data_IF_453059514147
#
_entry.id   IF_453059514147
#
_cell.length_a   1.000
_cell.length_b   1.000
_cell.length_c   1.000
_cell.angle_alpha   90.00
_cell.angle_beta   90.00
_cell.angle_gamma   90.00
#
_symmetry.space_group_name_H-M   'P 1'
#
loop_
_entity.id
_entity.type
_entity.pdbx_description
1 polymer ?
2 non-polymer ?
3 water ?
#
# COMPACT_ATOMS: atom_id res chain seq x y z
N UNK A 1 -5.44 3.90 22.93
CA UNK A 1 -5.33 2.50 22.42
C UNK A 1 -6.33 2.22 21.30
N UNK A 2 -5.84 1.61 20.21
CA UNK A 2 -6.68 1.21 19.08
C UNK A 2 -7.79 0.27 19.52
N UNK A 3 -9.04 0.64 19.21
CA UNK A 3 -10.17 -0.21 19.56
C UNK A 3 -10.13 -1.50 18.75
N UNK A 4 -10.74 -2.55 19.29
CA UNK A 4 -10.84 -3.82 18.57
C UNK A 4 -11.56 -3.64 17.24
N UNK A 5 -12.59 -2.81 17.23
CA UNK A 5 -13.37 -2.57 16.01
C UNK A 5 -12.49 -1.92 14.96
N UNK A 6 -11.73 -0.90 15.37
CA UNK A 6 -10.82 -0.21 14.46
C UNK A 6 -9.70 -1.10 13.99
N UNK A 7 -9.21 -1.97 14.87
CA UNK A 7 -8.14 -2.92 14.51
C UNK A 7 -8.64 -3.88 13.43
N UNK A 8 -9.87 -4.35 13.57
CA UNK A 8 -10.42 -5.22 12.54
C UNK A 8 -10.53 -4.48 11.20
N UNK A 9 -10.98 -3.22 11.25
CA UNK A 9 -11.12 -2.45 10.01
C UNK A 9 -9.78 -2.25 9.31
N UNK A 10 -8.75 -1.99 10.11
CA UNK A 10 -7.40 -1.81 9.59
C UNK A 10 -6.83 -3.12 9.02
N UNK A 11 -6.99 -4.20 9.78
CA UNK A 11 -6.37 -5.46 9.37
C UNK A 11 -7.15 -6.19 8.27
N UNK A 12 -8.46 -6.02 8.24
CA UNK A 12 -9.29 -6.92 7.43
C UNK A 12 -10.26 -6.29 6.45
N UNK A 13 -10.39 -4.96 6.45
CA UNK A 13 -11.36 -4.34 5.54
C UNK A 13 -10.70 -3.57 4.41
N UNK A 14 -11.08 -3.89 3.18
CA UNK A 14 -10.73 -3.08 2.02
C UNK A 14 -11.89 -3.07 1.04
N UNK A 15 -12.96 -2.36 1.43
CA UNK A 15 -14.21 -2.39 0.68
C UNK A 15 -14.03 -1.77 -0.69
N UNK A 16 -14.50 -2.46 -1.72
CA UNK A 16 -14.37 -1.97 -3.10
C UNK A 16 -14.49 -3.06 -4.13
N UNK A 17 -14.69 -2.66 -5.39
CA UNK A 17 -14.92 -3.59 -6.49
C UNK A 17 -13.70 -4.20 -7.13
N UNK A 18 -12.63 -3.42 -7.24
CA UNK A 18 -11.41 -3.88 -7.91
C UNK A 18 -10.17 -3.51 -7.09
N UNK A 19 -10.00 -4.15 -5.92
CA UNK A 19 -8.94 -3.76 -4.98
C UNK A 19 -7.52 -3.77 -5.55
N UNK A 20 -7.23 -4.73 -6.43
CA UNK A 20 -5.88 -4.91 -6.98
C UNK A 20 -5.69 -4.24 -8.34
N UNK A 21 -6.72 -3.53 -8.81
CA UNK A 21 -6.65 -2.81 -10.07
C UNK A 21 -5.46 -1.85 -10.11
N UNK A 22 -4.91 -1.65 -11.30
CA UNK A 22 -3.81 -0.69 -11.49
C UNK A 22 -4.21 0.71 -11.04
N UNK A 23 -5.50 1.02 -11.15
CA UNK A 23 -6.04 2.31 -10.70
C UNK A 23 -5.86 2.56 -9.21
N UNK A 24 -5.66 1.49 -8.44
CA UNK A 24 -5.48 1.61 -6.99
C UNK A 24 -4.00 1.65 -6.55
N UNK A 25 -3.09 1.61 -7.52
CA UNK A 25 -1.66 1.56 -7.21
C UNK A 25 -1.25 2.71 -6.30
N UNK A 26 -1.61 3.93 -6.68
CA UNK A 26 -1.22 5.08 -5.88
C UNK A 26 -1.82 5.08 -4.48
N UNK A 27 -3.09 4.68 -4.36
CA UNK A 27 -3.71 4.56 -3.04
C UNK A 27 -2.90 3.66 -2.13
N UNK A 28 -2.50 2.52 -2.67
CA UNK A 28 -1.76 1.52 -1.92
C UNK A 28 -0.35 2.01 -1.62
N UNK A 29 0.31 2.57 -2.63
CA UNK A 29 1.71 2.98 -2.51
C UNK A 29 1.90 4.18 -1.62
N UNK A 30 1.06 5.19 -1.80
CA UNK A 30 1.16 6.39 -0.98
C UNK A 30 0.97 6.07 0.50
N UNK A 31 0.09 5.10 0.78
CA UNK A 31 -0.09 4.62 2.15
C UNK A 31 1.15 3.85 2.64
N UNK A 32 1.54 2.82 1.88
CA UNK A 32 2.66 1.96 2.27
C UNK A 32 3.96 2.73 2.47
N UNK A 33 4.22 3.66 1.55
CA UNK A 33 5.45 4.46 1.61
C UNK A 33 5.34 5.69 2.51
N UNK A 34 4.32 5.70 3.36
CA UNK A 34 4.21 6.67 4.46
C UNK A 34 4.09 8.12 4.00
N UNK A 35 3.32 8.34 2.95
CA UNK A 35 3.04 9.70 2.49
C UNK A 35 1.58 10.10 2.70
N UNK A 36 0.90 9.36 3.57
CA UNK A 36 -0.49 9.68 3.98
C UNK A 36 -0.63 9.75 5.49
N UNK A 37 0.50 9.83 6.20
CA UNK A 37 0.47 10.00 7.64
C UNK A 37 0.48 11.49 7.99
N UNK A 38 -0.53 11.93 8.72
CA UNK A 38 -0.67 13.34 9.10
C UNK A 38 -1.49 14.14 8.11
N UNK A 39 -1.17 13.98 6.83
CA UNK A 39 -1.84 14.67 5.72
C UNK A 39 -1.59 13.89 4.43
N UNK A 40 -2.40 14.14 3.40
CA UNK A 40 -2.18 13.52 2.10
C UNK A 40 -1.17 14.32 1.30
N UNK A 41 -0.03 13.72 0.96
CA UNK A 41 0.88 14.37 0.02
C UNK A 41 0.11 14.55 -1.30
N UNK A 42 0.03 15.80 -1.79
CA UNK A 42 -0.83 16.07 -2.94
C UNK A 42 -0.33 15.48 -4.27
N UNK A 43 0.99 15.45 -4.48
CA UNK A 43 1.59 14.99 -5.73
C UNK A 43 2.84 14.18 -5.40
N UNK A 44 2.98 12.99 -5.99
CA UNK A 44 4.19 12.18 -5.81
C UNK A 44 4.42 11.26 -6.99
N UNK A 45 5.67 11.15 -7.41
CA UNK A 45 6.08 10.31 -8.53
C UNK A 45 6.92 9.13 -8.07
N UNK A 46 6.59 7.96 -8.61
CA UNK A 46 7.39 6.76 -8.42
C UNK A 46 8.10 6.41 -9.72
N UNK A 47 9.34 5.96 -9.59
CA UNK A 47 10.17 5.65 -10.74
C UNK A 47 10.39 4.15 -10.84
N UNK A 48 10.12 3.58 -12.01
CA UNK A 48 10.16 2.12 -12.16
C UNK A 48 11.46 1.55 -12.74
N UNK A 49 12.46 2.40 -12.83
CA UNK A 49 13.75 2.03 -13.37
C UNK A 49 14.65 1.56 -12.25
N UNK A 50 15.77 0.93 -12.60
CA UNK A 50 16.69 0.46 -11.58
C UNK A 50 17.30 1.61 -10.80
N UNK A 51 17.64 1.34 -9.55
CA UNK A 51 18.30 2.31 -8.71
C UNK A 51 19.60 2.83 -9.35
N UNK A 52 20.35 1.94 -10.00
CA UNK A 52 21.57 2.36 -10.72
C UNK A 52 21.28 3.42 -11.80
N UNK A 53 20.19 3.22 -12.55
CA UNK A 53 19.83 4.15 -13.61
C UNK A 53 19.42 5.51 -13.06
N UNK A 54 18.71 5.50 -11.93
CA UNK A 54 18.31 6.75 -11.30
C UNK A 54 19.53 7.44 -10.69
N UNK A 55 20.40 6.67 -10.04
CA UNK A 55 21.65 7.23 -9.52
C UNK A 55 22.55 7.84 -10.61
N UNK A 56 22.57 7.20 -11.78
CA UNK A 56 23.33 7.69 -12.94
C UNK A 56 22.96 9.11 -13.36
N UNK A 57 21.74 9.52 -13.06
CA UNK A 57 21.25 10.85 -13.44
C UNK A 57 22.12 11.93 -12.79
N UNK A 58 22.67 11.62 -11.61
CA UNK A 58 23.54 12.55 -10.87
C UNK A 58 24.85 12.86 -11.60
N UNK A 59 25.12 12.15 -12.68
CA UNK A 59 26.27 12.48 -13.51
C UNK A 59 25.88 12.92 -14.93
N UNK A 60 24.60 13.28 -15.11
CA UNK A 60 24.07 13.65 -16.44
C UNK A 60 23.85 15.17 -16.61
N UNK A 61 22.73 15.56 -17.21
CA UNK A 61 22.47 16.97 -17.56
C UNK A 61 22.09 17.84 -16.35
N UNK A 62 22.99 18.73 -15.96
CA UNK A 62 22.71 19.74 -14.94
C UNK A 62 21.58 20.68 -15.35
N UNK A 63 20.61 20.86 -14.45
CA UNK A 63 19.56 21.85 -14.61
C UNK A 63 19.32 22.51 -13.25
N UNK A 64 18.85 23.75 -13.24
CA UNK A 64 18.52 24.39 -11.97
C UNK A 64 17.26 23.75 -11.44
N UNK A 65 17.22 23.53 -10.12
CA UNK A 65 16.02 22.98 -9.50
C UNK A 65 14.93 24.04 -9.57
N UNK A 66 13.68 23.60 -9.53
CA UNK A 66 12.53 24.54 -9.52
C UNK A 66 12.67 25.59 -8.41
N UNK A 67 13.23 25.20 -7.27
CA UNK A 67 13.36 26.09 -6.10
C UNK A 67 14.64 26.92 -6.06
N UNK A 68 15.40 26.92 -7.16
CA UNK A 68 16.61 27.73 -7.24
C UNK A 68 17.88 27.08 -6.71
N UNK A 69 17.76 25.91 -6.08
CA UNK A 69 18.97 25.17 -5.70
C UNK A 69 19.64 24.70 -6.96
N UNK A 70 20.94 24.42 -6.85
CA UNK A 70 21.80 24.26 -8.02
C UNK A 70 22.36 22.85 -8.17
N UNK A 71 21.75 21.91 -7.45
CA UNK A 71 22.19 20.52 -7.48
C UNK A 71 21.20 19.58 -8.18
N UNK A 72 20.53 20.06 -9.22
CA UNK A 72 19.61 19.20 -9.97
C UNK A 72 20.20 18.71 -11.28
N UNK A 73 19.67 17.59 -11.74
CA UNK A 73 20.19 16.89 -12.89
C UNK A 73 19.03 16.25 -13.62
N UNK A 74 19.07 16.31 -14.95
CA UNK A 74 18.03 15.72 -15.78
C UNK A 74 18.55 14.44 -16.43
N UNK A 75 17.71 13.41 -16.41
CA UNK A 75 18.02 12.13 -17.04
C UNK A 75 18.19 12.31 -18.55
N UNK A 76 19.24 11.70 -19.09
CA UNK A 76 19.49 11.79 -20.53
C UNK A 76 18.40 11.08 -21.34
N UNK A 77 17.83 10.03 -20.76
CA UNK A 77 16.76 9.27 -21.40
C UNK A 77 15.46 9.36 -20.61
N UNK A 78 14.34 9.04 -21.26
CA UNK A 78 13.07 8.93 -20.56
C UNK A 78 13.08 7.71 -19.63
N UNK A 79 12.25 7.79 -18.60
CA UNK A 79 12.08 6.71 -17.64
C UNK A 79 10.60 6.39 -17.44
N UNK A 80 10.34 5.13 -17.09
CA UNK A 80 8.97 4.68 -16.80
C UNK A 80 8.64 5.16 -15.40
N UNK A 81 7.64 6.03 -15.31
CA UNK A 81 7.25 6.61 -14.03
C UNK A 81 5.75 6.54 -13.83
N UNK A 82 5.34 6.64 -12.57
CA UNK A 82 3.94 6.73 -12.23
C UNK A 82 3.74 7.99 -11.41
N UNK A 83 2.82 8.83 -11.86
CA UNK A 83 2.38 10.00 -11.09
C UNK A 83 1.17 9.66 -10.23
N UNK A 84 1.23 10.09 -8.98
CA UNK A 84 0.11 9.96 -8.06
C UNK A 84 -0.37 11.36 -7.71
N UNK A 85 -1.62 11.65 -8.04
CA UNK A 85 -2.18 12.98 -7.76
C UNK A 85 -3.49 12.82 -7.02
N UNK A 86 -3.64 13.58 -5.94
CA UNK A 86 -4.87 13.58 -5.16
C UNK A 86 -6.06 13.88 -6.05
N UNK A 87 -7.14 13.12 -5.86
CA UNK A 87 -8.41 13.38 -6.54
C UNK A 87 -9.12 14.57 -5.88
N UNK A 88 -10.21 15.01 -6.48
CA UNK A 88 -11.07 16.03 -5.88
C UNK A 88 -11.75 15.52 -4.62
N UNK A 89 -12.13 14.24 -4.66
CA UNK A 89 -12.82 13.59 -3.54
C UNK A 89 -11.92 13.32 -2.33
N UNK A 90 -10.60 13.36 -2.55
CA UNK A 90 -9.60 13.06 -1.52
C UNK A 90 -9.61 14.06 -0.37
N UNK A 91 -9.73 13.53 0.85
CA UNK A 91 -9.59 14.33 2.08
C UNK A 91 -9.11 13.45 3.24
N UNK A 92 -8.02 13.87 3.88
CA UNK A 92 -7.44 13.16 5.03
C UNK A 92 -8.48 12.84 6.11
N UNK A 93 -8.40 11.63 6.71
CA UNK A 93 -7.44 10.54 6.52
C UNK A 93 -7.80 9.57 5.39
N UNK A 94 -8.77 9.95 4.56
CA UNK A 94 -9.15 9.16 3.40
C UNK A 94 -8.50 9.73 2.14
N UNK A 95 -7.19 9.53 2.04
CA UNK A 95 -6.43 10.00 0.90
C UNK A 95 -6.73 9.18 -0.33
N UNK A 96 -7.03 9.86 -1.43
CA UNK A 96 -7.42 9.21 -2.67
C UNK A 96 -6.62 9.76 -3.84
N UNK A 97 -6.10 8.87 -4.66
CA UNK A 97 -5.17 9.25 -5.70
C UNK A 97 -5.55 8.73 -7.07
N UNK A 98 -5.27 9.56 -8.07
CA UNK A 98 -5.33 9.14 -9.46
C UNK A 98 -3.94 8.65 -9.86
N UNK A 99 -3.92 7.45 -10.44
CA UNK A 99 -2.69 6.83 -10.91
C UNK A 99 -2.55 7.03 -12.41
N UNK A 100 -1.43 7.61 -12.84
CA UNK A 100 -1.14 7.80 -14.26
C UNK A 100 0.29 7.38 -14.60
N UNK A 101 0.43 6.57 -15.65
CA UNK A 101 1.72 6.05 -16.05
C UNK A 101 2.19 6.79 -17.30
N UNK A 102 3.41 7.28 -17.26
CA UNK A 102 4.01 7.99 -18.40
C UNK A 102 5.47 7.65 -18.52
N UNK A 103 6.05 8.01 -19.66
CA UNK A 103 7.47 7.88 -19.87
C UNK A 103 8.02 9.27 -20.15
N UNK A 104 8.82 9.77 -19.20
CA UNK A 104 9.34 11.14 -19.25
C UNK A 104 10.78 11.18 -18.73
N UNK A 105 11.50 12.23 -19.10
CA UNK A 105 12.77 12.53 -18.45
C UNK A 105 12.48 12.95 -17.02
N UNK A 106 13.34 12.56 -16.09
CA UNK A 106 13.18 13.01 -14.69
C UNK A 106 14.25 14.01 -14.32
N UNK A 107 13.91 14.90 -13.40
CA UNK A 107 14.86 15.84 -12.85
C UNK A 107 14.89 15.60 -11.36
N UNK A 108 16.08 15.27 -10.86
CA UNK A 108 16.28 15.02 -9.42
C UNK A 108 17.37 15.92 -8.86
N UNK A 109 17.26 16.22 -7.57
CA UNK A 109 18.37 16.83 -6.86
C UNK A 109 19.27 15.71 -6.34
N UNK A 110 20.58 15.91 -6.43
CA UNK A 110 21.55 14.95 -5.92
C UNK A 110 22.38 15.56 -4.80
N UNK A 111 22.62 14.76 -3.77
CA UNK A 111 23.36 15.23 -2.61
C UNK A 111 24.05 14.09 -1.90
N UNK A 112 24.88 14.44 -0.93
CA UNK A 112 25.64 13.47 -0.19
C UNK A 112 26.92 13.04 -0.89
N UNK A 113 27.63 12.11 -0.26
CA UNK A 113 28.80 11.48 -0.87
C UNK A 113 28.72 9.97 -0.59
N UNK A 114 28.59 9.15 -1.64
CA UNK A 114 28.46 9.51 -3.06
C UNK A 114 27.24 10.37 -3.32
N UNK A 115 27.30 11.17 -4.38
CA UNK A 115 26.15 12.02 -4.77
C UNK A 115 25.05 11.13 -5.35
N UNK A 116 23.90 11.11 -4.67
CA UNK A 116 22.78 10.27 -5.07
C UNK A 116 21.49 11.09 -5.04
N UNK A 117 20.43 10.61 -5.70
CA UNK A 117 19.19 11.39 -5.67
C UNK A 117 18.61 11.55 -4.25
N UNK A 118 18.25 12.79 -3.91
CA UNK A 118 17.69 13.12 -2.61
C UNK A 118 16.33 13.81 -2.70
N UNK A 119 15.97 14.27 -3.90
CA UNK A 119 14.68 14.94 -4.11
C UNK A 119 14.26 14.70 -5.54
N UNK A 120 12.96 14.53 -5.74
CA UNK A 120 12.39 14.48 -7.08
C UNK A 120 11.86 15.87 -7.40
N UNK A 121 12.47 16.50 -8.40
CA UNK A 121 12.13 17.89 -8.71
C UNK A 121 10.98 18.02 -9.70
N UNK A 122 11.01 17.23 -10.77
CA UNK A 122 10.09 17.39 -11.89
C UNK A 122 10.28 16.26 -12.90
N UNK A 123 9.28 16.10 -13.78
CA UNK A 123 9.46 15.30 -14.99
C UNK A 123 9.22 16.21 -16.19
N UNK A 124 9.86 15.90 -17.31
CA UNK A 124 9.71 16.73 -18.51
C UNK A 124 9.60 15.85 -19.76
N UNK B 1 18.00 9.03 12.36
CA UNK B 1 17.13 9.78 11.40
C UNK B 1 17.32 9.22 9.99
N UNK B 2 16.20 9.00 9.30
CA UNK B 2 16.21 8.48 7.93
C UNK B 2 17.09 9.37 7.05
N UNK B 3 17.98 8.76 6.28
CA UNK B 3 18.86 9.52 5.41
C UNK B 3 18.06 10.09 4.23
N UNK B 4 18.51 11.21 3.68
CA UNK B 4 17.87 11.78 2.50
C UNK B 4 17.82 10.79 1.35
N UNK B 5 18.90 10.01 1.18
CA UNK B 5 18.96 8.99 0.14
C UNK B 5 17.88 7.93 0.35
N UNK B 6 17.76 7.44 1.59
CA UNK B 6 16.75 6.44 1.93
C UNK B 6 15.34 6.99 1.78
N UNK B 7 15.17 8.26 2.16
CA UNK B 7 13.89 8.95 1.97
C UNK B 7 13.49 9.04 0.50
N UNK B 8 14.46 9.36 -0.37
CA UNK B 8 14.19 9.37 -1.80
C UNK B 8 13.79 7.98 -2.28
N UNK B 9 14.46 6.94 -1.80
CA UNK B 9 14.12 5.59 -2.22
C UNK B 9 12.71 5.22 -1.79
N UNK B 10 12.37 5.59 -0.56
CA UNK B 10 11.02 5.35 -0.05
C UNK B 10 9.93 6.11 -0.80
N UNK B 11 10.19 7.39 -1.05
CA UNK B 11 9.16 8.24 -1.63
C UNK B 11 9.05 8.07 -3.13
N UNK B 12 10.15 7.72 -3.79
CA UNK B 12 10.19 7.81 -5.26
C UNK B 12 10.63 6.60 -6.05
N UNK B 13 11.11 5.55 -5.40
CA UNK B 13 11.61 4.38 -6.13
C UNK B 13 10.66 3.18 -6.04
N UNK B 14 10.32 2.62 -7.20
CA UNK B 14 9.65 1.33 -7.23
C UNK B 14 10.20 0.49 -8.38
N UNK B 15 11.45 0.07 -8.21
CA UNK B 15 12.20 -0.63 -9.27
C UNK B 15 11.66 -2.02 -9.54
N UNK B 16 11.13 -2.64 -8.50
CA UNK B 16 10.77 -4.05 -8.53
C UNK B 16 9.35 -4.37 -8.97
N UNK B 17 8.53 -3.35 -9.20
CA UNK B 17 7.10 -3.52 -9.49
C UNK B 17 6.59 -2.49 -10.50
N UNK B 18 5.33 -2.62 -10.91
CA UNK B 18 4.64 -1.54 -11.64
C UNK B 18 3.15 -1.59 -11.27
N UNK B 19 2.40 -0.51 -11.57
CA UNK B 19 0.95 -0.51 -11.27
C UNK B 19 0.17 -1.67 -11.85
N UNK B 20 0.65 -2.23 -12.96
CA UNK B 20 -0.03 -3.39 -13.54
C UNK B 20 0.29 -4.72 -12.82
N UNK B 21 1.14 -4.67 -11.78
CA UNK B 21 1.49 -5.87 -11.01
C UNK B 21 0.41 -6.21 -9.96
N UNK B 22 -0.73 -6.72 -10.41
CA UNK B 22 -1.87 -7.01 -9.51
C UNK B 22 -1.54 -7.98 -8.40
N UNK B 23 -0.58 -8.87 -8.67
CA UNK B 23 -0.07 -9.82 -7.68
C UNK B 23 0.60 -9.12 -6.53
N UNK B 24 0.85 -7.81 -6.69
CA UNK B 24 1.57 -7.02 -5.70
C UNK B 24 0.63 -6.48 -4.63
N UNK B 25 -0.67 -6.72 -4.80
CA UNK B 25 -1.69 -6.20 -3.87
C UNK B 25 -1.35 -6.46 -2.39
N UNK B 26 -1.10 -7.71 -2.06
CA UNK B 26 -0.83 -8.05 -0.66
C UNK B 26 0.44 -7.42 -0.12
N UNK B 27 1.50 -7.35 -0.94
CA UNK B 27 2.72 -6.68 -0.53
C UNK B 27 2.47 -5.25 -0.07
N UNK B 28 1.69 -4.52 -0.85
CA UNK B 28 1.43 -3.13 -0.58
C UNK B 28 0.43 -2.94 0.53
N UNK B 29 -0.62 -3.78 0.56
CA UNK B 29 -1.67 -3.64 1.56
C UNK B 29 -1.20 -4.06 2.96
N UNK B 30 -0.41 -5.13 3.03
CA UNK B 30 0.15 -5.56 4.30
C UNK B 30 1.06 -4.48 4.88
N UNK B 31 1.79 -3.80 3.99
CA UNK B 31 2.62 -2.67 4.36
C UNK B 31 1.76 -1.48 4.78
N UNK B 32 0.80 -1.11 3.95
CA UNK B 32 -0.07 0.02 4.22
C UNK B 32 -0.77 -0.10 5.57
N UNK B 33 -1.26 -1.30 5.86
CA UNK B 33 -2.09 -1.53 7.04
C UNK B 33 -1.29 -1.96 8.26
N UNK B 34 0.03 -1.75 8.19
CA UNK B 34 0.94 -1.89 9.35
C UNK B 34 1.03 -3.31 9.91
N UNK B 35 1.02 -4.30 9.02
CA UNK B 35 1.15 -5.69 9.43
C UNK B 35 2.50 -6.30 9.02
N UNK B 36 3.46 -5.42 8.72
CA UNK B 36 4.82 -5.86 8.37
C UNK B 36 5.88 -5.22 9.27
N UNK B 37 5.46 -4.81 10.46
CA UNK B 37 6.37 -4.16 11.41
C UNK B 37 6.79 -5.13 12.51
N UNK B 38 8.10 -5.19 12.77
CA UNK B 38 8.66 -6.14 13.74
C UNK B 38 8.81 -7.53 13.15
N UNK B 39 7.78 -7.95 12.41
CA UNK B 39 7.75 -9.26 11.74
C UNK B 39 6.69 -9.24 10.64
N UNK B 40 6.80 -10.18 9.70
CA UNK B 40 5.76 -10.35 8.69
C UNK B 40 4.63 -11.19 9.27
N UNK B 41 3.43 -10.61 9.38
CA UNK B 41 2.25 -11.39 9.73
C UNK B 41 2.08 -12.43 8.61
N UNK B 42 2.09 -13.73 8.97
CA UNK B 42 2.17 -14.77 7.94
C UNK B 42 0.92 -14.95 7.07
N UNK B 43 -0.27 -14.73 7.64
CA UNK B 43 -1.51 -14.92 6.91
C UNK B 43 -2.47 -13.80 7.31
N UNK B 44 -3.08 -13.15 6.32
CA UNK B 44 -4.07 -12.13 6.60
C UNK B 44 -5.03 -11.97 5.46
N UNK B 45 -6.31 -11.84 5.81
CA UNK B 45 -7.39 -11.74 4.85
C UNK B 45 -7.98 -10.34 4.85
N UNK B 46 -8.15 -9.79 3.64
CA UNK B 46 -8.90 -8.55 3.46
C UNK B 46 -10.22 -8.84 2.80
N UNK B 47 -11.26 -8.18 3.28
CA UNK B 47 -12.61 -8.35 2.80
C UNK B 47 -13.01 -7.14 1.96
N UNK B 48 -13.61 -7.40 0.80
CA UNK B 48 -13.92 -6.31 -0.14
C UNK B 48 -15.40 -5.94 -0.22
N UNK B 49 -16.23 -6.67 0.52
CA UNK B 49 -17.62 -6.28 0.71
C UNK B 49 -17.68 -5.02 1.57
N UNK B 50 -18.86 -4.39 1.60
CA UNK B 50 -19.06 -3.22 2.44
C UNK B 50 -18.86 -3.52 3.92
N UNK B 51 -18.47 -2.50 4.67
CA UNK B 51 -18.42 -2.61 6.12
C UNK B 51 -19.77 -3.04 6.69
N UNK B 52 -20.87 -2.51 6.15
CA UNK B 52 -22.19 -2.91 6.63
C UNK B 52 -22.44 -4.41 6.48
N UNK B 53 -22.08 -4.97 5.32
CA UNK B 53 -22.24 -6.40 5.08
C UNK B 53 -21.43 -7.27 6.02
N UNK B 54 -20.20 -6.82 6.32
CA UNK B 54 -19.36 -7.58 7.23
C UNK B 54 -19.87 -7.46 8.67
N UNK B 55 -20.26 -6.25 9.06
CA UNK B 55 -20.91 -6.05 10.36
C UNK B 55 -22.13 -6.97 10.54
N UNK B 56 -22.89 -7.14 9.45
CA UNK B 56 -24.11 -7.94 9.50
C UNK B 56 -23.88 -9.43 9.80
N UNK B 57 -22.66 -9.91 9.56
CA UNK B 57 -22.31 -11.31 9.84
C UNK B 57 -22.47 -11.62 11.33
N UNK B 58 -22.32 -10.61 12.19
CA UNK B 58 -22.48 -10.81 13.64
C UNK B 58 -23.90 -11.18 14.05
N UNK B 59 -24.84 -10.99 13.12
CA UNK B 59 -26.24 -11.34 13.35
C UNK B 59 -26.66 -12.55 12.50
N UNK B 60 -25.67 -13.23 11.92
CA UNK B 60 -25.92 -14.37 11.04
C UNK B 60 -25.62 -15.72 11.73
N UNK B 61 -25.05 -16.68 11.01
CA UNK B 61 -24.96 -18.06 11.56
C UNK B 61 -23.88 -18.24 12.63
N UNK B 62 -24.32 -18.66 13.81
CA UNK B 62 -23.43 -18.93 14.93
C UNK B 62 -22.63 -20.21 14.67
N UNK B 63 -21.30 -20.10 14.77
CA UNK B 63 -20.42 -21.24 14.53
C UNK B 63 -19.30 -21.27 15.58
N UNK B 64 -18.64 -22.42 15.67
CA UNK B 64 -17.48 -22.59 16.56
C UNK B 64 -16.29 -21.75 16.05
N UNK B 65 -15.65 -21.00 16.96
CA UNK B 65 -14.40 -20.30 16.62
C UNK B 65 -13.30 -21.34 16.57
N UNK B 66 -12.32 -21.14 15.68
CA UNK B 66 -11.18 -22.05 15.60
C UNK B 66 -10.44 -22.17 16.94
N UNK B 67 -10.44 -21.09 17.73
CA UNK B 67 -9.77 -21.08 19.04
C UNK B 67 -10.67 -21.52 20.21
N UNK B 68 -11.86 -22.01 19.89
CA UNK B 68 -12.77 -22.51 20.93
C UNK B 68 -13.62 -21.47 21.62
N UNK B 69 -13.40 -20.19 21.30
CA UNK B 69 -14.28 -19.16 21.83
C UNK B 69 -15.66 -19.31 21.19
N UNK B 70 -16.66 -18.71 21.81
CA UNK B 70 -18.04 -18.95 21.38
C UNK B 70 -18.71 -17.68 20.85
N UNK B 71 -17.93 -16.81 20.21
CA UNK B 71 -18.45 -15.56 19.65
C UNK B 71 -18.17 -15.43 18.15
N UNK B 72 -18.11 -16.57 17.46
CA UNK B 72 -17.91 -16.56 16.00
C UNK B 72 -19.17 -16.75 15.21
N UNK B 73 -19.18 -16.17 14.02
CA UNK B 73 -20.35 -16.13 13.15
C UNK B 73 -19.91 -16.26 11.71
N UNK B 74 -20.66 -17.05 10.97
CA UNK B 74 -20.39 -17.32 9.56
C UNK B 74 -21.31 -16.50 8.68
N UNK B 75 -20.76 -15.92 7.62
CA UNK B 75 -21.56 -15.16 6.66
C UNK B 75 -22.62 -16.02 5.97
N UNK B 76 -23.80 -15.44 5.72
CA UNK B 76 -24.90 -16.16 5.07
C UNK B 76 -24.62 -16.45 3.60
N UNK B 77 -23.75 -15.64 3.00
CA UNK B 77 -23.35 -15.82 1.62
C UNK B 77 -21.83 -15.70 1.48
N UNK B 78 -21.32 -16.14 0.34
CA UNK B 78 -19.91 -15.94 0.04
C UNK B 78 -19.60 -14.46 -0.06
N UNK B 79 -18.34 -14.13 0.19
CA UNK B 79 -17.86 -12.77 0.09
C UNK B 79 -16.60 -12.72 -0.72
N UNK B 80 -16.40 -11.60 -1.40
CA UNK B 80 -15.17 -11.31 -2.10
C UNK B 80 -14.11 -10.92 -1.09
N UNK B 81 -13.07 -11.74 -1.00
CA UNK B 81 -11.97 -11.53 -0.08
C UNK B 81 -10.64 -11.79 -0.80
N UNK B 82 -9.55 -11.36 -0.19
CA UNK B 82 -8.20 -11.63 -0.68
C UNK B 82 -7.39 -12.21 0.47
N UNK B 83 -6.80 -13.39 0.24
CA UNK B 83 -5.91 -13.97 1.21
C UNK B 83 -4.50 -13.54 0.86
N UNK B 84 -3.79 -13.05 1.88
CA UNK B 84 -2.38 -12.68 1.76
C UNK B 84 -1.57 -13.65 2.60
N UNK B 85 -0.72 -14.40 1.93
CA UNK B 85 0.06 -15.42 2.59
C UNK B 85 1.52 -15.22 2.28
N UNK B 86 2.32 -15.15 3.34
CA UNK B 86 3.75 -14.96 3.24
C UNK B 86 4.37 -16.11 2.44
N UNK B 87 5.21 -15.76 1.48
CA UNK B 87 5.86 -16.74 0.62
C UNK B 87 7.03 -17.41 1.34
N UNK B 88 7.48 -18.54 0.80
CA UNK B 88 8.63 -19.26 1.34
C UNK B 88 9.92 -18.47 1.19
N UNK B 89 9.97 -17.60 0.18
CA UNK B 89 11.14 -16.76 -0.10
C UNK B 89 11.13 -15.48 0.72
N UNK B 90 9.99 -15.15 1.32
CA UNK B 90 9.84 -13.94 2.12
C UNK B 90 10.70 -13.97 3.37
N UNK B 91 11.34 -12.84 3.64
CA UNK B 91 12.23 -12.70 4.79
C UNK B 91 12.23 -11.25 5.28
N UNK B 92 11.87 -11.07 6.54
CA UNK B 92 11.84 -9.75 7.19
C UNK B 92 13.20 -9.05 7.08
N UNK B 93 13.21 -7.73 6.81
CA UNK B 93 12.09 -6.80 6.72
C UNK B 93 11.43 -6.68 5.34
N UNK B 94 11.85 -7.52 4.40
CA UNK B 94 11.24 -7.54 3.07
C UNK B 94 10.13 -8.59 2.97
N UNK B 95 8.97 -8.24 3.53
CA UNK B 95 7.84 -9.14 3.60
C UNK B 95 7.15 -9.32 2.25
N UNK B 96 7.24 -10.54 1.73
CA UNK B 96 6.65 -10.87 0.45
C UNK B 96 5.45 -11.78 0.61
N UNK B 97 4.40 -11.51 -0.15
CA UNK B 97 3.14 -12.23 -0.05
C UNK B 97 2.62 -12.71 -1.39
N UNK B 98 1.96 -13.87 -1.37
CA UNK B 98 1.10 -14.28 -2.48
C UNK B 98 -0.30 -13.72 -2.25
N UNK B 99 -0.88 -13.18 -3.32
CA UNK B 99 -2.23 -12.66 -3.33
C UNK B 99 -3.17 -13.67 -3.98
N UNK B 100 -4.17 -14.12 -3.21
CA UNK B 100 -5.16 -15.04 -3.76
C UNK B 100 -6.55 -14.43 -3.66
N UNK B 101 -7.18 -14.24 -4.81
CA UNK B 101 -8.55 -13.77 -4.88
C UNK B 101 -9.47 -14.93 -4.62
N UNK B 102 -10.34 -14.77 -3.64
CA UNK B 102 -11.26 -15.84 -3.29
C UNK B 102 -12.68 -15.33 -3.06
N UNK B 103 -13.66 -16.22 -3.26
CA UNK B 103 -15.04 -15.95 -2.91
C UNK B 103 -15.54 -17.10 -2.07
N UNK B 104 -15.52 -16.87 -0.75
CA UNK B 104 -15.91 -17.87 0.24
C UNK B 104 -16.73 -17.22 1.33
N UNK B 105 -17.46 -18.03 2.07
CA UNK B 105 -18.10 -17.58 3.30
C UNK B 105 -16.98 -17.25 4.31
N UNK B 106 -17.16 -16.17 5.08
CA UNK B 106 -16.17 -15.82 6.11
C UNK B 106 -16.72 -16.13 7.51
N UNK B 107 -15.82 -16.35 8.45
CA UNK B 107 -16.17 -16.50 9.85
C UNK B 107 -15.41 -15.43 10.61
N UNK B 108 -16.15 -14.59 11.33
CA UNK B 108 -15.55 -13.56 12.15
C UNK B 108 -15.97 -13.71 13.60
N UNK B 109 -15.11 -13.27 14.50
CA UNK B 109 -15.47 -13.17 15.93
C UNK B 109 -16.06 -11.78 16.13
N UNK B 110 -17.15 -11.70 16.89
CA UNK B 110 -17.78 -10.42 17.15
C UNK B 110 -17.72 -10.07 18.63
N UNK B 111 -17.60 -8.77 18.90
CA UNK B 111 -17.50 -8.29 20.27
C UNK B 111 -17.90 -6.84 20.39
N UNK B 112 -17.99 -6.36 21.61
CA UNK B 112 -18.46 -5.01 21.86
C UNK B 112 -19.97 -4.89 21.87
N UNK B 113 -20.44 -3.70 22.22
CA UNK B 113 -21.87 -3.40 22.18
C UNK B 113 -22.04 -2.03 21.50
N UNK B 114 -22.54 -2.03 20.24
CA UNK B 114 -23.06 -3.16 19.49
C UNK B 114 -21.97 -4.16 19.09
N UNK B 115 -22.40 -5.40 18.86
CA UNK B 115 -21.50 -6.46 18.49
C UNK B 115 -21.04 -6.26 17.04
N UNK B 116 -19.74 -6.07 16.88
CA UNK B 116 -19.13 -5.80 15.57
C UNK B 116 -17.95 -6.75 15.40
N UNK B 117 -17.50 -6.96 14.16
CA UNK B 117 -16.36 -7.86 13.97
C UNK B 117 -15.10 -7.35 14.64
N UNK B 118 -14.43 -8.25 15.37
CA UNK B 118 -13.19 -7.91 16.05
C UNK B 118 -12.02 -8.81 15.61
N UNK B 119 -12.31 -9.98 15.04
CA UNK B 119 -11.27 -10.91 14.62
C UNK B 119 -11.74 -11.61 13.36
N UNK B 120 -10.81 -11.90 12.45
CA UNK B 120 -11.12 -12.73 11.29
C UNK B 120 -10.68 -14.13 11.64
N UNK B 121 -11.62 -15.06 11.66
CA UNK B 121 -11.32 -16.40 12.14
C UNK B 121 -10.87 -17.34 11.03
N UNK B 122 -11.63 -17.34 9.93
CA UNK B 122 -11.40 -18.30 8.85
C UNK B 122 -12.30 -17.99 7.68
N UNK B 123 -11.98 -18.58 6.53
CA UNK B 123 -12.91 -18.65 5.41
C UNK B 123 -13.25 -20.12 5.25
N UNK B 124 -14.45 -20.38 4.73
CA UNK B 124 -14.91 -21.75 4.56
C UNK B 124 -15.58 -21.89 3.21
X LIG C 1 6.70 15.90 -6.66
X LIG C 1 6.78 14.70 -7.34
X LIG C 1 6.64 14.67 -8.72
X LIG C 1 6.43 15.83 -9.43
X LIG C 1 6.36 17.04 -8.75
X LIG C 1 6.42 17.05 -7.35
X LIG C 1 6.97 13.65 -6.74
X LIG C 1 6.33 15.78 -10.66
X LIG C 1 6.84 15.91 -5.17
X LIG C 1 8.26 16.12 -4.69
X LIG C 1 8.64 15.05 -3.84
X LIG C 1 8.24 17.45 -3.94
X LIG C 1 6.76 17.76 -3.75
X LIG C 1 6.02 16.93 -4.62
X LIG C 1 8.88 17.37 -2.69
X LIG C 1 6.47 19.25 -3.98
X LIG C 1 5.79 19.49 -5.19
X LIG C 1 6.20 20.73 -6.16
X LIG C 1 6.11 20.33 -7.58
X LIG C 1 7.56 21.22 -5.85
X LIG C 1 5.08 21.85 -5.88
X LIG C 1 4.92 22.61 -4.47
X LIG C 1 4.21 21.70 -3.54
X LIG C 1 4.11 23.83 -4.69
X LIG C 1 6.24 22.96 -3.91
X LIG D 1 -5.97 -14.96 9.57
X LIG D 1 -6.62 -14.37 8.49
X LIG D 1 -7.25 -15.16 7.54
X LIG D 1 -7.23 -16.54 7.66
X LIG D 1 -6.57 -17.13 8.73
X LIG D 1 -6.01 -16.33 9.72
X LIG D 1 -6.66 -13.15 8.37
X LIG D 1 -7.80 -17.23 6.81
X LIG D 1 -5.28 -14.11 10.57
X LIG D 1 -6.17 -13.70 11.73
X LIG D 1 -6.22 -12.29 11.78
X LIG D 1 -5.49 -14.25 12.96
X LIG D 1 -4.10 -14.67 12.51
X LIG D 1 -4.14 -14.77 11.10
X LIG D 1 -5.40 -13.27 13.98
X LIG D 1 -3.70 -16.00 13.15
X LIG D 1 -3.26 -16.92 12.17
X LIG D 1 -3.68 -18.47 12.20
X LIG D 1 -3.77 -18.96 10.80
X LIG D 1 -4.94 -18.72 12.92
X LIG D 1 -2.42 -19.18 12.91
X LIG D 1 -2.31 -19.39 14.51
X LIG D 1 -0.94 -19.01 14.93
X LIG D 1 -2.52 -20.82 14.82
X LIG D 1 -3.29 -18.56 15.25
#
# INVERSE_FOLDING_TARGET
KESAAAKFERQHMDSGNSPSSSSNYCNLMMCCRKMTQGKCKPVNTFVHESLADVKAVCSQKKVTCKNGQTNCYQSKSTMRITDCRETGSSKYPNCAYKTTQVEKHIIVACGGKPSVPVHFDASV
KESAAAKFERQHMDSGNSPSSSSNYCNLMMCCRKMTQGKCKPVNTFVHESLADVKAVCSQKKVTCKNGQTNCYQSKSTMRITDCRETGSSKYPNCAYKTTQVEKHIIVACGGKPSVPVHFDASV
UDP N1 C2 N3 C4 C5 C6 O2 O4 C1' C2' O2' C3' C4' O4' O3' C5' O5' PA O1A O2A O3A PB O1B O2B O3B
UDP N1 C2 N3 C4 C5 C6 O2 O4 C1' C2' O2' C3' C4' O4' O3' C5' O5' PA O1A O2A O3A PB O1B O2B O3B
#
